data_IF_912075468872
#
_entry.id   IF_912075468872
#
_cell.length_a   1.000
_cell.length_b   1.000
_cell.length_c   1.000
_cell.angle_alpha   90.00
_cell.angle_beta   90.00
_cell.angle_gamma   90.00
#
_symmetry.space_group_name_H-M   'P 1'
#
loop_
_entity.id
_entity.type
_entity.pdbx_description
1 polymer ?
#
# COMPACT_ATOMS: atom_id res chain seq x y z
N UNK A 1 9.05 29.67 -1.69
CA UNK A 1 8.58 28.71 -2.46
C UNK A 1 8.84 27.44 -2.28
N UNK A 2 8.64 26.07 -2.45
CA UNK A 2 8.55 25.21 -2.67
C UNK A 2 9.16 24.23 -3.93
N UNK A 3 8.89 25.20 -4.98
CA UNK A 3 8.77 24.98 -6.47
C UNK A 3 8.07 23.53 -6.96
N UNK A 4 6.68 23.69 -6.01
CA UNK A 4 5.49 22.84 -5.97
C UNK A 4 4.73 22.57 -7.01
N UNK A 5 4.87 23.83 -7.91
CA UNK A 5 4.05 23.65 -9.41
C UNK A 5 5.19 23.16 -10.65
N UNK A 6 6.21 24.56 -11.16
CA UNK A 6 7.33 24.06 -11.85
C UNK A 6 8.11 24.57 -11.64
N UNK A 7 9.53 23.96 -11.69
CA UNK A 7 10.75 24.53 -11.43
C UNK A 7 11.19 26.03 -11.50
N UNK A 8 12.07 26.71 -10.75
CA UNK A 8 11.74 28.15 -10.54
C UNK A 8 10.64 29.23 -10.66
N UNK A 9 9.02 28.57 -10.54
CA UNK A 9 8.28 29.41 -10.73
C UNK A 9 8.29 30.30 -9.49
N UNK A 10 8.32 29.59 -8.52
CA UNK A 10 8.00 30.39 -6.81
C UNK A 10 8.89 31.32 -6.78
N UNK A 11 10.34 30.91 -7.59
CA UNK A 11 11.26 32.37 -7.25
C UNK A 11 11.21 33.56 -8.02
N UNK A 12 10.17 33.56 -9.38
CA UNK A 12 9.99 34.93 -9.98
C UNK A 12 8.61 35.81 -9.45
N UNK A 13 7.91 34.80 -8.40
CA UNK A 13 7.37 35.29 -7.51
C UNK A 13 7.20 36.35 -6.46
N UNK A 14 9.01 36.03 -5.95
CA UNK A 14 9.69 36.79 -4.52
C UNK A 14 9.25 37.83 -4.79
N UNK A 15 8.53 38.87 -3.58
CA UNK A 15 8.47 39.90 -3.73
C UNK A 15 6.84 40.76 -4.10
N UNK A 16 6.05 40.19 -4.60
CA UNK A 16 4.83 40.41 -5.36
C UNK A 16 3.64 40.54 -4.15
N UNK A 17 2.70 41.39 -3.59
CA UNK A 17 1.82 41.65 -3.15
C UNK A 17 0.47 41.51 -3.31
N UNK A 18 -0.48 41.19 -2.70
CA UNK A 18 -2.29 40.69 -2.86
C UNK A 18 -2.39 42.11 -4.25
N UNK A 19 -3.08 41.21 -5.03
CA UNK A 19 -3.40 41.63 -6.16
C UNK A 19 -2.76 42.57 -7.43
N UNK A 20 -1.53 41.79 -7.03
CA UNK A 20 -0.07 42.19 -8.28
C UNK A 20 -0.74 41.27 -9.02
N UNK A 21 -0.01 41.74 -10.70
CA UNK A 21 -0.53 40.69 -11.60
C UNK A 21 0.98 40.56 -11.94
N UNK A 22 1.19 39.51 -12.60
CA UNK A 22 2.76 39.41 -12.98
C UNK A 22 2.68 38.37 -13.67
N UNK A 23 3.64 38.46 -15.02
CA UNK A 23 4.17 36.99 -15.98
C UNK A 23 5.31 36.59 -15.73
N UNK A 24 4.82 35.05 -15.59
CA UNK A 24 5.82 34.39 -15.53
C UNK A 24 6.47 33.26 -16.33
N UNK A 25 7.38 33.21 -16.66
CA UNK A 25 8.25 32.41 -17.92
C UNK A 25 8.52 30.88 -16.93
N UNK A 26 8.16 29.90 -17.53
CA UNK A 26 8.60 28.64 -17.22
C UNK A 26 8.39 27.54 -18.33
N UNK A 27 9.49 26.71 -18.12
CA UNK A 27 9.32 25.52 -19.30
C UNK A 27 8.31 24.30 -18.54
N UNK A 28 7.59 24.03 -19.12
CA UNK A 28 6.51 22.89 -19.02
C UNK A 28 7.47 21.69 -18.56
N UNK A 29 7.35 20.79 -17.82
CA UNK A 29 8.10 19.26 -17.51
C UNK A 29 7.64 18.50 -18.57
N UNK A 30 8.08 17.47 -18.43
CA UNK A 30 8.25 16.57 -19.35
C UNK A 30 7.42 15.38 -19.62
N UNK A 31 7.00 15.29 -17.80
CA UNK A 31 5.73 14.74 -17.74
C UNK A 31 4.05 15.29 -17.60
N UNK A 32 4.17 16.85 -18.52
CA UNK A 32 3.49 17.41 -18.59
C UNK A 32 1.78 16.26 -19.45
N UNK A 33 1.10 16.74 -18.72
CA UNK A 33 -0.51 15.65 -19.28
C UNK A 33 -0.80 16.16 -20.68
N UNK A 34 -0.39 17.25 -21.56
CA UNK A 34 -0.24 17.32 -23.00
C UNK A 34 0.94 16.97 -23.39
N UNK A 35 1.06 15.86 -24.32
CA UNK A 35 2.46 15.49 -24.54
C UNK A 35 3.24 16.29 -25.63
N UNK A 36 1.95 17.38 -26.38
CA UNK A 36 2.74 18.35 -27.04
C UNK A 36 3.52 19.48 -26.64
N UNK A 37 2.84 19.92 -25.21
CA UNK A 37 3.22 21.20 -24.49
C UNK A 37 4.90 20.71 -23.83
N UNK A 38 5.17 19.70 -23.36
CA UNK A 38 5.96 19.13 -22.72
C UNK A 38 7.69 19.81 -22.91
N UNK A 39 8.62 19.94 -22.49
CA UNK A 39 9.18 21.05 -22.74
C UNK A 39 9.18 21.97 -23.45
N UNK A 40 8.14 22.66 -23.81
CA UNK A 40 8.06 24.07 -24.46
C UNK A 40 8.14 24.98 -23.39
N UNK A 41 8.15 26.41 -24.00
CA UNK A 41 7.82 27.91 -23.03
C UNK A 41 6.77 28.28 -23.10
N UNK A 42 6.38 28.12 -21.92
CA UNK A 42 5.31 28.79 -21.21
C UNK A 42 4.59 30.06 -20.85
N UNK A 43 3.98 30.63 -20.78
CA UNK A 43 3.84 32.31 -19.92
C UNK A 43 2.63 31.95 -19.56
N UNK A 44 2.77 32.38 -17.86
CA UNK A 44 1.43 32.74 -17.00
C UNK A 44 1.34 34.09 -16.78
N UNK A 45 0.24 34.09 -16.73
CA UNK A 45 -0.54 35.29 -16.27
C UNK A 45 -0.81 35.44 -15.05
N UNK A 46 -0.23 35.70 -13.60
CA UNK A 46 -0.81 34.86 -12.31
C UNK A 46 -1.11 36.39 -11.78
N UNK A 47 -2.51 36.38 -11.34
CA UNK A 47 -3.37 37.07 -10.11
C UNK A 47 -2.74 36.74 -9.14
N UNK A 48 -2.33 37.64 -7.62
CA UNK A 48 -2.03 37.43 -6.81
C UNK A 48 -2.88 37.58 -5.98
N UNK A 49 -3.91 36.64 -5.33
CA UNK A 49 -4.78 36.77 -4.38
C UNK A 49 -4.83 36.68 -3.25
N UNK A 50 -3.76 36.02 -2.42
CA UNK A 50 -2.77 36.39 -1.19
C UNK A 50 -1.53 35.84 -0.92
N UNK A 51 -0.78 36.69 -0.02
CA UNK A 51 0.29 36.10 -0.19
C UNK A 51 -0.21 35.99 1.89
N UNK A 52 0.49 34.80 2.04
CA UNK A 52 0.57 34.20 3.08
C UNK A 52 1.83 34.19 3.61
N UNK A 53 2.11 34.20 4.79
CA UNK A 53 3.43 34.34 5.75
C UNK A 53 3.20 32.48 6.25
N UNK A 54 4.56 32.02 6.32
CA UNK A 54 4.04 31.07 7.47
C UNK A 54 4.50 31.68 8.87
N UNK A 55 3.50 31.49 10.17
CA UNK A 55 3.74 31.19 11.49
C UNK A 55 4.48 30.71 11.81
N UNK A 56 5.26 30.32 13.04
CA UNK A 56 5.70 29.38 13.49
C UNK A 56 4.50 28.97 14.39
N UNK A 57 4.17 28.06 14.29
CA UNK A 57 2.83 27.21 15.24
C UNK A 57 3.47 27.37 16.75
N UNK A 58 3.08 27.40 18.08
CA UNK A 58 3.80 26.94 18.75
C UNK A 58 2.95 25.87 19.21
N UNK A 59 3.64 24.70 19.72
CA UNK A 59 3.08 23.41 20.03
C UNK A 59 3.07 23.33 21.74
N UNK A 60 1.79 23.62 21.46
CA UNK A 60 1.35 23.77 22.81
C UNK A 60 -0.41 23.12 23.36
N UNK A 61 -0.83 23.12 24.23
CA UNK A 61 -2.30 21.73 24.27
C UNK A 61 -3.27 22.54 23.75
N UNK A 62 -3.18 23.84 23.24
CA UNK A 62 -4.23 24.70 22.14
C UNK A 62 -4.19 23.66 21.20
N UNK A 63 -2.56 23.71 20.43
CA UNK A 63 -2.10 22.64 19.02
C UNK A 63 -2.51 21.31 19.20
N UNK A 64 -2.64 20.38 20.26
CA UNK A 64 -2.73 19.82 20.66
C UNK A 64 -4.26 19.16 20.38
N UNK A 65 -5.54 19.95 20.95
CA UNK A 65 -7.04 20.46 20.72
C UNK A 65 -7.32 20.49 19.14
N UNK A 66 -6.32 21.15 18.80
CA UNK A 66 -6.85 21.37 17.09
C UNK A 66 -6.41 20.62 16.43
N UNK A 67 -5.84 19.49 17.18
CA UNK A 67 -5.15 18.19 15.97
C UNK A 67 -6.29 17.13 16.90
N UNK A 68 -7.08 17.16 17.92
CA UNK A 68 -7.94 15.77 18.08
C UNK A 68 -7.54 15.40 20.01
N UNK A 69 -5.97 16.02 20.17
CA UNK A 69 -5.68 15.15 21.47
C UNK A 69 -6.63 15.82 22.79
N UNK A 70 -6.17 15.38 23.72
CA UNK A 70 -6.66 16.02 25.18
C UNK A 70 -6.24 17.29 25.45
N UNK A 71 -4.40 17.16 25.00
CA UNK A 71 -3.56 18.00 25.77
C UNK A 71 -2.15 17.65 24.76
N UNK A 72 -1.05 18.12 24.71
CA UNK A 72 -0.30 17.95 24.37
C UNK A 72 0.58 16.68 24.35
N UNK A 73 0.53 16.37 26.34
CA UNK A 73 1.16 15.00 26.56
C UNK A 73 0.04 13.22 25.76
N UNK A 74 -0.67 13.72 25.65
CA UNK A 74 -2.06 12.86 24.63
C UNK A 74 -1.50 12.96 23.81
N UNK A 75 -1.50 13.90 22.55
CA UNK A 75 -0.34 14.55 21.44
C UNK A 75 0.80 12.85 21.03
N UNK A 76 1.88 13.25 22.22
CA UNK A 76 2.57 12.40 21.86
C UNK A 76 2.86 11.53 22.57
N UNK A 77 1.70 10.77 23.18
CA UNK A 77 1.62 9.56 23.62
C UNK A 77 0.33 8.63 22.16
N UNK A 78 -0.30 9.66 21.69
CA UNK A 78 -0.98 8.74 20.16
C UNK A 78 -0.11 8.93 19.17
N UNK A 79 0.74 10.05 18.76
CA UNK A 79 1.76 9.81 18.02
C UNK A 79 3.53 8.85 18.32
N UNK A 80 3.85 8.29 19.35
CA UNK A 80 4.10 7.53 19.70
C UNK A 80 3.63 5.92 19.10
N UNK A 81 2.23 5.95 19.96
CA UNK A 81 1.57 4.62 19.55
C UNK A 81 1.51 4.64 17.92
N UNK A 82 0.98 5.75 17.11
CA UNK A 82 0.89 5.32 15.70
C UNK A 82 2.42 4.85 14.72
N UNK A 83 3.54 5.65 15.62
CA UNK A 83 4.85 5.29 15.15
C UNK A 83 5.20 3.91 15.83
N UNK A 84 5.05 3.72 16.83
CA UNK A 84 4.92 2.10 17.03
C UNK A 84 4.66 1.53 16.27
N UNK A 85 3.12 1.09 15.71
CA UNK A 85 2.11 0.50 15.06
C UNK A 85 2.83 -0.18 13.86
N UNK A 86 3.13 1.46 13.11
CA UNK A 86 3.61 1.27 11.63
C UNK A 86 5.64 0.56 11.56
N UNK A 87 5.97 0.55 12.75
CA UNK A 87 7.33 0.11 12.69
C UNK A 87 7.37 -1.11 13.02
N UNK A 88 5.69 -1.75 13.78
CA UNK A 88 5.64 -3.50 14.28
C UNK A 88 4.94 -3.96 12.73
N UNK A 89 4.11 -3.19 12.49
CA UNK A 89 3.46 -3.55 10.77
C UNK A 89 4.75 -3.61 10.13
N UNK A 90 5.52 -2.81 10.01
CA UNK A 90 6.87 -3.07 8.75
C UNK A 90 7.74 -4.20 8.87
N UNK A 91 7.81 -4.45 10.58
CA UNK A 91 8.89 -5.67 10.85
C UNK A 91 7.93 -6.40 10.57
N UNK A 92 6.73 -6.29 10.87
CA UNK A 92 5.74 -8.18 10.76
C UNK A 92 6.32 -8.81 9.34
N UNK A 93 6.16 -7.57 8.42
CA UNK A 93 6.14 -8.05 6.67
C UNK A 93 7.41 -8.03 6.39
N UNK A 94 8.64 -7.53 7.15
CA UNK A 94 10.05 -8.12 6.80
C UNK A 94 10.62 -9.30 7.30
N UNK A 95 9.41 -9.81 9.02
CA UNK A 95 10.06 -10.98 9.05
C UNK A 95 9.39 -12.32 8.53
N UNK A 96 8.12 -12.21 8.04
CA UNK A 96 6.90 -12.65 6.98
C UNK A 96 7.89 -13.20 6.04
N UNK A 97 8.07 -11.93 5.08
CA UNK A 97 9.40 -12.41 3.88
C UNK A 97 10.38 -13.02 4.29
N UNK A 98 11.36 -12.71 4.97
CA UNK A 98 12.29 -13.71 5.60
C UNK A 98 12.17 -15.22 5.71
N UNK A 99 10.89 -15.35 6.57
CA UNK A 99 10.62 -16.88 6.75
C UNK A 99 10.06 -17.67 5.09
N UNK A 100 9.19 -16.71 4.30
CA UNK A 100 9.14 -17.08 3.10
C UNK A 100 10.08 -17.67 2.46
N UNK A 101 11.11 -16.57 2.00
CA UNK A 101 12.50 -17.12 1.61
C UNK A 101 12.96 -18.27 2.49
N UNK A 102 13.24 -18.14 3.55
CA UNK A 102 13.56 -19.86 4.07
C UNK A 102 12.63 -20.85 3.60
N UNK A 103 12.20 -20.95 3.54
CA UNK A 103 10.42 -21.91 3.20
C UNK A 103 11.08 -22.22 1.46
N UNK A 104 10.93 -21.39 1.03
CA UNK A 104 11.64 -21.66 -0.66
C UNK A 104 12.96 -22.48 -0.81
N UNK A 105 13.64 -22.19 0.34
CA UNK A 105 14.91 -23.66 0.08
C UNK A 105 14.75 -24.54 0.52
N UNK A 106 13.38 -25.08 0.99
CA UNK A 106 13.26 -26.68 1.41
C UNK A 106 13.08 -27.21 -0.08
N UNK A 107 13.56 -28.44 -0.75
CA UNK A 107 13.42 -28.76 -1.80
C UNK A 107 11.60 -30.13 -1.40
N UNK A 108 11.04 -29.83 -2.36
CA UNK A 108 10.13 -30.57 -2.34
C UNK A 108 10.21 -31.43 -3.36
N UNK A 109 9.49 -32.59 -3.89
CA UNK A 109 9.58 -33.66 -5.40
C UNK A 109 8.73 -33.04 -6.68
N UNK A 110 7.77 -33.83 -6.65
CA UNK A 110 7.57 -32.75 -7.89
C UNK A 110 6.37 -31.80 -7.75
N UNK A 111 6.19 -31.10 -8.58
CA UNK A 111 5.12 -30.39 -8.69
C UNK A 111 4.29 -30.25 -9.42
N UNK A 112 3.15 -30.85 -9.64
CA UNK A 112 1.91 -31.34 -10.66
C UNK A 112 1.86 -30.25 -11.59
N UNK A 113 1.88 -30.39 -12.81
CA UNK A 113 2.17 -29.41 -13.81
C UNK A 113 0.97 -28.80 -13.92
N UNK A 114 -0.57 -28.93 -13.74
CA UNK A 114 -1.98 -28.50 -13.61
C UNK A 114 -1.76 -27.76 -12.88
N UNK A 115 -1.30 -27.49 -11.40
CA UNK A 115 -0.62 -26.56 -10.48
C UNK A 115 -0.45 -25.35 -10.87
N UNK A 116 0.75 -25.70 -11.84
CA UNK A 116 1.53 -24.63 -11.98
C UNK A 116 1.24 -24.06 -13.16
N UNK A 117 0.27 -24.86 -13.63
CA UNK A 117 -0.38 -23.92 -15.13
C UNK A 117 -1.88 -23.26 -14.50
N UNK A 118 -2.44 -23.91 -13.60
CA UNK A 118 -3.33 -22.67 -13.25
C UNK A 118 -2.98 -21.75 -12.10
N UNK A 119 -2.04 -21.52 -11.36
CA UNK A 119 -1.61 -20.49 -10.61
C UNK A 119 -0.51 -18.95 -12.33
N UNK A 120 0.27 -20.13 -12.90
CA UNK A 120 0.02 -18.69 -14.14
C UNK A 120 -1.16 -18.22 -14.63
N UNK A 121 -2.73 -18.99 -14.69
CA UNK A 121 -3.42 -17.89 -15.27
C UNK A 121 -4.06 -16.85 -14.34
N UNK A 122 -3.85 -17.60 -13.17
CA UNK A 122 -3.83 -16.28 -11.77
C UNK A 122 -2.90 -15.48 -11.89
N UNK A 123 -1.74 -15.51 -11.99
CA UNK A 123 -0.32 -14.50 -12.05
C UNK A 123 -0.81 -13.58 -13.28
N UNK A 124 -1.72 -14.08 -14.76
CA UNK A 124 -2.01 -13.63 -15.78
C UNK A 124 -3.12 -12.33 -15.98
N UNK A 125 -3.94 -12.36 -14.76
CA UNK A 125 -5.03 -11.91 -15.05
C UNK A 125 -4.99 -10.38 -14.70
N UNK A 126 -5.24 -9.57 -15.73
CA UNK A 126 -5.26 -8.34 -15.82
C UNK A 126 -3.99 -8.06 -16.98
N UNK A 127 -2.92 -8.72 -17.43
CA UNK A 127 -1.70 -8.84 -18.02
C UNK A 127 -2.35 -8.85 -19.26
N UNK A 128 -1.50 -8.25 -20.43
CA UNK A 128 -1.78 -8.68 -22.10
C UNK A 128 -0.97 -9.33 -22.44
N UNK A 129 -2.11 -10.21 -23.33
CA UNK A 129 -1.11 -11.41 -24.10
C UNK A 129 0.75 -11.01 -24.46
N UNK A 130 0.98 -10.07 -25.06
CA UNK A 130 2.56 -9.93 -25.53
C UNK A 130 3.27 -10.02 -24.04
N UNK A 131 2.69 -9.62 -23.06
CA UNK A 131 3.44 -9.33 -21.54
C UNK A 131 3.08 -10.25 -21.14
N UNK A 132 2.65 -11.35 -21.33
CA UNK A 132 2.47 -13.06 -20.89
C UNK A 132 3.35 -13.87 -21.49
N UNK A 133 3.32 -13.46 -22.60
CA UNK A 133 3.96 -14.48 -23.55
C UNK A 133 5.75 -13.98 -23.57
N UNK A 134 6.02 -13.13 -23.24
CA UNK A 134 7.92 -12.40 -23.04
C UNK A 134 7.72 -12.88 -21.67
N UNK A 135 7.54 -13.07 -20.75
CA UNK A 135 7.27 -13.24 -19.56
C UNK A 135 7.19 -14.88 -19.14
N UNK A 136 6.47 -15.82 -20.08
CA UNK A 136 6.11 -16.68 -19.48
C UNK A 136 7.10 -18.09 -18.82
N UNK A 137 8.26 -17.99 -18.88
CA UNK A 137 9.49 -18.46 -18.10
C UNK A 137 9.50 -17.78 -16.63
N UNK A 138 9.54 -16.92 -16.35
CA UNK A 138 9.11 -15.49 -15.33
C UNK A 138 8.04 -15.93 -14.44
N UNK A 139 6.95 -16.06 -15.08
CA UNK A 139 5.44 -16.48 -14.10
C UNK A 139 5.68 -17.64 -14.05
N UNK A 140 6.01 -19.14 -14.52
CA UNK A 140 5.98 -20.40 -14.95
C UNK A 140 7.17 -20.43 -13.09
N UNK A 141 8.20 -19.81 -13.08
CA UNK A 141 9.04 -19.93 -12.19
C UNK A 141 8.29 -19.31 -10.69
N UNK A 142 7.91 -18.44 -10.89
CA UNK A 142 6.91 -17.71 -10.09
C UNK A 142 5.71 -18.61 -9.44
N UNK A 143 5.20 -18.98 -10.51
CA UNK A 143 4.00 -20.12 -10.17
C UNK A 143 4.84 -21.44 -8.95
N UNK A 144 5.79 -21.87 -9.51
CA UNK A 144 6.07 -22.79 -8.88
C UNK A 144 6.60 -22.62 -7.37
N UNK A 145 7.23 -21.61 -7.01
CA UNK A 145 7.58 -20.63 -6.01
C UNK A 145 6.34 -20.69 -5.14
N UNK A 146 5.58 -20.05 -5.37
CA UNK A 146 4.09 -19.47 -4.97
C UNK A 146 3.31 -21.21 -4.53
N UNK A 147 3.12 -21.96 -5.62
CA UNK A 147 2.66 -23.52 -4.80
C UNK A 147 3.47 -24.17 -4.10
N UNK A 148 4.43 -24.39 -4.49
CA UNK A 148 5.86 -24.71 -2.80
C UNK A 148 5.68 -24.37 -1.83
N UNK A 149 5.59 -23.18 -1.75
CA UNK A 149 5.22 -22.21 -0.27
C UNK A 149 4.27 -22.35 0.03
N UNK A 150 3.28 -22.55 -0.68
CA UNK A 150 1.97 -22.88 -0.30
C UNK A 150 2.05 -23.97 0.04
N UNK A 151 1.96 -25.61 -0.31
CA UNK A 151 2.09 -26.71 -0.11
C UNK A 151 2.64 -27.13 1.41
N UNK A 152 3.99 -26.26 1.72
CA UNK A 152 4.92 -26.47 2.78
C UNK A 152 3.87 -26.17 3.95
N UNK A 153 3.45 -24.30 3.66
CA UNK A 153 2.65 -24.06 4.70
C UNK A 153 1.36 -24.84 5.01
N UNK A 154 0.95 -25.16 3.82
CA UNK A 154 -0.62 -26.22 4.41
C UNK A 154 -0.14 -27.39 5.13
N UNK A 155 1.09 -28.22 4.76
CA UNK A 155 1.72 -29.07 5.62
C UNK A 155 1.71 -28.89 7.29
N UNK A 156 2.38 -27.91 7.35
CA UNK A 156 2.67 -27.05 8.37
C UNK A 156 1.48 -27.15 9.39
N UNK A 157 0.43 -26.37 8.49
CA UNK A 157 -0.86 -26.06 9.18
C UNK A 157 -1.64 -27.23 9.93
N UNK A 158 -1.21 -28.03 9.01
CA UNK A 158 -2.57 -29.66 9.02
C UNK A 158 -1.89 -30.22 10.37
N UNK A 159 -0.54 -30.32 10.48
CA UNK A 159 0.80 -30.61 11.37
C UNK A 159 0.08 -30.18 12.43
N UNK A 160 0.26 -28.81 12.70
CA UNK A 160 -0.27 -28.23 14.06
C UNK A 160 -2.01 -27.85 14.48
N UNK A 161 -2.69 -28.22 13.40
CA UNK A 161 -3.77 -28.37 13.55
C UNK A 161 -4.87 -26.77 13.83
N UNK A 162 -3.60 -26.16 13.12
CA UNK A 162 -4.02 -24.70 12.40
C UNK A 162 -5.13 -24.66 11.90
N UNK A 163 -6.86 -24.11 12.50
CA UNK A 163 -8.23 -23.90 11.70
C UNK A 163 -8.22 -22.45 11.80
N UNK A 164 -9.00 -22.24 11.04
CA UNK A 164 -9.43 -20.47 10.66
C UNK A 164 -11.21 -20.40 11.19
N UNK A 165 -11.78 -19.54 12.41
CA UNK A 165 -12.43 -19.21 12.27
C UNK A 165 -13.22 -18.74 12.09
N UNK A 166 -14.52 -18.53 11.72
CA UNK A 166 -15.63 -17.22 11.45
C UNK A 166 -15.47 -16.19 11.49
N UNK A 167 -15.57 -16.24 13.24
CA UNK A 167 -15.11 -14.81 13.53
C UNK A 167 -13.90 -14.25 13.22
N UNK A 168 -12.62 -14.97 12.88
CA UNK A 168 -11.62 -14.46 12.64
C UNK A 168 -11.60 -13.51 11.33
N UNK A 169 -12.12 -14.15 10.49
CA UNK A 169 -12.59 -13.87 8.91
C UNK A 169 -13.52 -12.64 9.18
N UNK A 170 -14.44 -12.83 10.03
CA UNK A 170 -15.12 -11.46 9.92
C UNK A 170 -14.16 -10.33 10.47
N UNK A 171 -13.50 -10.58 11.59
CA UNK A 171 -12.48 -9.41 11.78
C UNK A 171 -11.44 -9.03 10.79
N UNK A 172 -11.18 -9.71 10.06
CA UNK A 172 -10.53 -9.35 8.58
C UNK A 172 -11.25 -8.15 7.81
N UNK A 173 -12.46 -8.89 7.73
CA UNK A 173 -13.62 -8.30 7.03
C UNK A 173 -13.65 -6.59 7.60
N UNK A 174 -13.93 -6.98 8.60
CA UNK A 174 -13.93 -5.15 9.43
C UNK A 174 -13.24 -4.60 9.59
N UNK A 175 -11.54 -5.10 9.51
CA UNK A 175 -10.23 -4.80 9.27
C UNK A 175 -10.36 -3.93 8.06
N UNK A 176 -10.83 -4.42 6.68
CA UNK A 176 -10.77 -3.51 5.10
C UNK A 176 -11.83 -2.83 5.54
N UNK A 177 -13.03 -2.45 5.97
CA UNK A 177 -14.09 -1.68 6.63
C UNK A 177 -14.00 -0.25 6.61
N UNK A 178 -12.89 -0.54 8.21
CA UNK A 178 -12.63 0.31 8.56
C UNK A 178 -11.29 1.30 8.00
N UNK A 179 -10.80 0.58 6.91
CA UNK A 179 -9.63 0.99 6.15
C UNK A 179 -10.60 2.01 5.18
N UNK A 180 -11.76 1.59 4.71
CA UNK A 180 -12.52 2.47 4.07
C UNK A 180 -14.02 2.92 4.18
N UNK A 181 -13.57 3.70 5.04
CA UNK A 181 -14.92 4.30 5.65
C UNK A 181 -15.88 5.19 4.36
N UNK A 182 -17.22 4.78 4.50
CA UNK A 182 -18.30 5.06 3.47
C UNK A 182 -18.65 4.12 2.64
N UNK A 183 -17.62 2.85 2.26
CA UNK A 183 -18.21 1.86 1.22
C UNK A 183 -18.40 0.46 2.18
N UNK A 184 -18.47 0.73 3.20
CA UNK A 184 -19.13 -0.44 4.13
C UNK A 184 -19.94 -1.78 3.57
N UNK A 185 -21.30 -0.97 2.95
CA UNK A 185 -21.75 -1.61 2.20
C UNK A 185 -21.79 -1.93 0.94
N UNK A 186 -20.84 -1.42 0.19
CA UNK A 186 -19.82 -2.04 -1.19
C UNK A 186 -19.66 -3.40 -1.06
N UNK A 187 -18.42 -3.33 0.36
CA UNK A 187 -17.25 -3.91 0.93
C UNK A 187 -18.39 -5.55 0.89
N UNK A 188 -19.27 -5.42 1.87
CA UNK A 188 -20.26 -6.44 2.35
C UNK A 188 -20.94 -7.18 0.88
N UNK A 189 -21.64 -6.59 0.22
CA UNK A 189 -22.36 -6.87 -0.54
C UNK A 189 -21.25 -7.42 -1.64
N UNK A 190 -19.82 -7.22 -2.15
CA UNK A 190 -18.82 -7.64 -2.27
C UNK A 190 -18.54 -9.56 -1.85
N UNK A 191 -17.97 -9.63 -0.99
CA UNK A 191 -18.14 -10.40 0.28
C UNK A 191 -19.23 -11.54 0.17
N UNK A 192 -20.17 -11.08 -0.03
CA UNK A 192 -21.73 -11.82 -0.15
C UNK A 192 -21.84 -12.60 -1.30
N UNK A 193 -21.55 -11.59 -2.25
CA UNK A 193 -21.65 -12.25 -3.89
C UNK A 193 -20.32 -12.71 -4.29
N UNK A 194 -19.32 -12.87 -3.73
CA UNK A 194 -17.82 -13.75 -4.57
C UNK A 194 -17.29 -14.63 -3.41
N UNK A 195 -18.01 -16.25 -2.99
CA UNK A 195 -17.04 -16.41 -2.13
C UNK A 195 -15.99 -16.71 -2.39
N UNK A 196 -15.23 -16.85 -3.63
CA UNK A 196 -13.72 -16.70 -4.12
C UNK A 196 -13.14 -15.91 -3.08
N UNK A 197 -13.68 -14.86 -2.93
CA UNK A 197 -13.22 -13.36 -2.06
C UNK A 197 -12.73 -14.29 -0.86
N UNK A 198 -14.03 -14.44 -0.26
CA UNK A 198 -14.14 -15.54 1.10
C UNK A 198 -12.90 -16.32 1.35
N UNK A 199 -12.56 -17.12 0.48
CA UNK A 199 -11.76 -18.01 0.32
C UNK A 199 -10.55 -17.81 0.91
N UNK A 200 -10.30 -16.18 -0.09
CA UNK A 200 -9.02 -15.94 -0.20
C UNK A 200 -8.77 -15.20 1.45
N UNK A 201 -9.44 -14.30 1.87
CA UNK A 201 -9.32 -13.86 3.09
C UNK A 201 -9.10 -15.02 4.10
N UNK A 202 -9.98 -16.35 3.77
CA UNK A 202 -9.43 -17.70 4.83
C UNK A 202 -8.15 -18.39 4.66
N UNK A 203 -7.89 -17.91 3.49
CA UNK A 203 -6.72 -18.79 2.91
C UNK A 203 -5.09 -17.61 3.83
N UNK A 204 -5.42 -16.03 3.71
CA UNK A 204 -4.58 -15.14 4.17
C UNK A 204 -4.82 -15.48 5.80
N UNK A 205 -5.44 -15.35 6.41
CA UNK A 205 -5.80 -15.52 8.12
C UNK A 205 -4.76 -16.73 8.01
N UNK A 206 -5.23 -18.40 7.49
CA UNK A 206 -4.42 -19.11 7.33
C UNK A 206 -2.91 -18.76 7.83
N UNK A 207 -2.69 -18.24 6.57
CA UNK A 207 -1.01 -17.87 5.94
C UNK A 207 -0.63 -17.62 7.12
N UNK A 208 -1.22 -16.63 7.94
CA UNK A 208 -0.80 -15.19 8.89
C UNK A 208 -1.27 -16.17 10.26
N UNK A 209 -1.54 -17.41 10.47
CA UNK A 209 -1.51 -17.65 11.65
C UNK A 209 -0.08 -18.86 11.63
N UNK A 210 -0.20 -19.47 10.12
CA UNK A 210 0.87 -20.19 10.42
C UNK A 210 2.18 -19.48 10.64
N UNK A 211 2.47 -18.47 9.86
CA UNK A 211 3.73 -17.30 9.99
C UNK A 211 3.54 -16.92 11.77
N UNK A 212 2.93 -16.42 12.46
CA UNK A 212 2.89 -16.36 13.76
C UNK A 212 3.14 -17.67 14.93
N UNK A 213 2.64 -18.70 14.02
CA UNK A 213 3.27 -19.93 15.20
C UNK A 213 4.57 -20.23 14.96
N UNK A 214 5.03 -19.54 13.59
CA UNK A 214 6.71 -20.02 13.69
C UNK A 214 7.63 -18.91 14.45
N UNK A 215 7.14 -17.88 14.39
CA UNK A 215 7.56 -16.93 15.16
C UNK A 215 7.48 -17.02 16.26
N UNK A 216 6.42 -17.80 17.00
CA UNK A 216 6.72 -18.18 18.01
C UNK A 216 7.78 -19.23 18.95
N UNK A 217 8.15 -19.68 18.01
CA UNK A 217 8.99 -21.03 17.68
C UNK A 217 10.16 -20.56 17.34
N UNK A 218 10.37 -19.52 17.38
CA UNK A 218 11.76 -18.53 16.93
C UNK A 218 12.35 -18.37 17.88
#
# INVERSE_FOLDING_TARGET
GKDLFIKGFDKQLIGVKKNDEKIVDAILPENFPEKELANKKAKFNCKILAVKKSEKVKIDDVFAKNLGAKDLNDLKLLISKQINDEYKNSLDVLVKNQILKEIEKFKIDEIPKNLVDDEVKILSQGKKENEIKDKQNELEETAKKRIKVGLILNEFGEQNKIKVEEHEIQAEIQKQLKMMPGQEKMIMDFYQKNPSALASIRGSVYEEKIINLIKSKA
#
